data_IF_322580065297
#
_entry.id   IF_322580065297
#
_cell.length_a   1.000
_cell.length_b   1.000
_cell.length_c   1.000
_cell.angle_alpha   90.00
_cell.angle_beta   90.00
_cell.angle_gamma   90.00
#
_symmetry.space_group_name_H-M   'P 1'
#
loop_
_entity.id
_entity.type
_entity.pdbx_description
1 polymer ?
#
# COMPACT_ATOMS: atom_id res chain seq x y z
N UNK A 1 8.39 -29.21 -61.62
CA UNK A 1 9.32 -28.14 -61.88
C UNK A 1 8.06 -27.14 -60.81
N UNK A 2 8.55 -27.01 -59.14
CA UNK A 2 8.09 -26.25 -58.42
C UNK A 2 8.50 -25.16 -58.87
N UNK A 3 7.62 -24.31 -59.13
CA UNK A 3 8.33 -22.69 -59.74
C UNK A 3 8.92 -21.60 -58.63
N UNK A 4 9.90 -21.40 -58.84
CA UNK A 4 10.80 -20.25 -58.08
C UNK A 4 9.78 -19.41 -57.01
N UNK A 5 9.08 -19.20 -57.74
CA UNK A 5 7.46 -18.31 -56.69
C UNK A 5 7.37 -19.27 -55.75
N UNK A 6 6.86 -20.83 -55.52
CA UNK A 6 6.33 -21.45 -55.21
C UNK A 6 7.56 -21.52 -53.69
N UNK A 7 8.72 -21.21 -54.03
CA UNK A 7 10.36 -21.81 -53.07
C UNK A 7 10.19 -20.14 -52.50
N UNK A 8 10.18 -19.23 -52.81
CA UNK A 8 9.88 -18.01 -52.29
C UNK A 8 8.61 -17.99 -51.51
N UNK A 9 7.53 -18.59 -51.81
CA UNK A 9 6.58 -18.02 -50.68
C UNK A 9 6.41 -18.89 -49.52
N UNK A 10 7.15 -20.50 -50.19
CA UNK A 10 7.51 -21.18 -48.46
C UNK A 10 8.26 -21.01 -47.72
N UNK A 11 9.53 -20.18 -48.34
CA UNK A 11 10.56 -19.62 -47.39
C UNK A 11 9.70 -18.26 -46.77
N UNK A 12 8.72 -17.58 -47.37
CA UNK A 12 8.55 -16.53 -46.64
C UNK A 12 7.47 -17.37 -45.45
N UNK A 13 6.87 -18.13 -45.71
CA UNK A 13 5.80 -18.80 -44.79
C UNK A 13 6.44 -19.27 -43.66
N UNK A 14 7.72 -19.94 -44.04
CA UNK A 14 8.55 -20.87 -42.90
C UNK A 14 8.81 -19.71 -42.00
N UNK A 15 9.41 -18.82 -42.45
CA UNK A 15 10.06 -17.37 -41.55
C UNK A 15 9.20 -16.72 -40.69
N UNK A 16 7.57 -16.52 -41.56
CA UNK A 16 6.60 -15.94 -40.47
C UNK A 16 5.90 -17.33 -39.37
N UNK A 17 5.80 -18.18 -39.50
CA UNK A 17 5.60 -19.16 -38.55
C UNK A 17 6.81 -19.37 -37.70
N UNK A 18 8.54 -19.17 -37.81
CA UNK A 18 9.14 -19.09 -36.94
C UNK A 18 9.50 -17.72 -36.14
N UNK A 19 9.07 -16.94 -36.81
CA UNK A 19 9.03 -15.39 -35.89
C UNK A 19 8.00 -15.86 -35.07
N UNK A 20 6.52 -15.95 -35.31
CA UNK A 20 5.40 -16.29 -34.37
C UNK A 20 5.84 -17.28 -33.42
N UNK A 21 6.30 -18.08 -33.68
CA UNK A 21 6.84 -19.16 -32.15
C UNK A 21 7.64 -18.37 -31.50
N UNK A 22 9.13 -17.56 -31.93
CA UNK A 22 9.59 -17.22 -31.27
C UNK A 22 9.04 -15.72 -30.23
N UNK A 23 8.30 -15.02 -31.07
CA UNK A 23 7.17 -13.51 -30.26
C UNK A 23 6.16 -14.49 -29.07
N UNK A 24 5.47 -15.78 -29.50
CA UNK A 24 5.19 -16.70 -28.24
C UNK A 24 5.69 -17.00 -27.17
N UNK A 25 7.14 -17.36 -27.74
CA UNK A 25 8.14 -18.05 -26.24
C UNK A 25 8.48 -16.53 -25.53
N UNK A 26 9.04 -15.34 -25.99
CA UNK A 26 9.24 -14.01 -25.32
C UNK A 26 7.62 -13.89 -24.87
N UNK A 27 6.68 -13.79 -25.28
CA UNK A 27 5.04 -13.20 -24.43
C UNK A 27 5.56 -14.46 -22.96
N UNK A 28 5.70 -15.59 -23.35
CA UNK A 28 5.96 -16.43 -22.21
C UNK A 28 6.65 -16.29 -20.80
N UNK A 29 8.02 -15.76 -21.29
CA UNK A 29 8.82 -15.29 -20.59
C UNK A 29 8.67 -14.10 -19.55
N UNK A 30 8.00 -13.43 -20.84
CA UNK A 30 7.70 -11.96 -19.73
C UNK A 30 6.29 -12.19 -18.70
N UNK A 31 5.45 -13.23 -18.81
CA UNK A 31 4.18 -13.74 -18.50
C UNK A 31 4.59 -14.26 -17.06
N UNK A 32 5.99 -14.95 -16.49
CA UNK A 32 6.21 -15.29 -15.40
C UNK A 32 6.96 -14.25 -14.57
N UNK A 33 7.38 -12.71 -14.96
CA UNK A 33 7.43 -11.77 -13.84
C UNK A 33 6.14 -10.89 -13.34
N UNK A 34 5.25 -10.70 -14.20
CA UNK A 34 3.37 -10.22 -13.98
C UNK A 34 3.12 -12.00 -13.69
N UNK A 35 3.06 -11.91 -11.63
CA UNK A 35 2.26 -12.44 -11.27
C UNK A 35 0.51 -12.49 -11.71
N UNK A 36 -0.13 -13.22 -12.50
CA UNK A 36 -1.18 -12.67 -12.61
C UNK A 36 -1.82 -12.05 -11.46
N UNK A 37 -2.37 -10.83 -11.11
CA UNK A 37 -2.64 -10.32 -9.89
C UNK A 37 -3.54 -11.34 -9.41
N UNK A 38 -2.88 -12.62 -8.38
CA UNK A 38 -3.77 -13.06 -7.53
C UNK A 38 -4.93 -12.30 -6.92
N UNK A 39 -6.32 -12.69 -7.53
CA UNK A 39 -7.40 -12.45 -7.07
C UNK A 39 -7.31 -13.07 -5.84
N UNK A 40 -6.58 -12.46 -4.71
CA UNK A 40 -6.61 -13.25 -2.96
C UNK A 40 -8.08 -13.63 -3.09
N UNK A 41 -8.92 -14.18 -2.03
CA UNK A 41 -9.41 -14.29 -1.48
C UNK A 41 -9.41 -13.01 -0.69
N UNK A 42 -10.74 -12.05 -1.36
CA UNK A 42 -10.57 -10.89 -0.50
C UNK A 42 -10.94 -10.87 0.91
N UNK A 43 -9.78 -10.29 1.81
CA UNK A 43 -9.86 -9.97 2.81
C UNK A 43 -9.77 -8.75 3.04
N UNK A 44 -10.96 -8.55 4.36
CA UNK A 44 -11.23 -6.98 4.42
C UNK A 44 -10.31 -6.32 5.39
N UNK A 45 -9.69 -5.32 5.11
CA UNK A 45 -8.64 -4.88 6.17
C UNK A 45 -9.39 -3.38 6.46
N UNK A 46 -9.68 -3.31 8.14
CA UNK A 46 -10.62 -2.04 8.61
C UNK A 46 -9.84 -1.39 9.44
N UNK A 47 -9.34 0.27 8.83
CA UNK A 47 -9.95 1.08 7.52
C UNK A 47 -8.92 0.51 6.51
N UNK A 48 -9.53 0.49 5.32
CA UNK A 48 -9.12 0.56 4.05
C UNK A 48 -7.96 1.55 3.83
N UNK A 49 -8.29 2.54 4.25
CA UNK A 49 -7.27 3.98 3.97
C UNK A 49 -7.32 4.71 5.31
N UNK A 50 -5.86 5.00 5.75
CA UNK A 50 -5.95 6.46 6.78
C UNK A 50 -4.71 7.22 6.34
N UNK A 51 -5.07 8.41 6.60
CA UNK A 51 -3.96 9.20 6.81
C UNK A 51 -3.23 9.32 8.35
N UNK A 52 -1.82 9.20 8.32
CA UNK A 52 -1.45 9.37 9.64
C UNK A 52 -0.10 10.44 10.16
N UNK A 53 -0.02 11.10 10.90
CA UNK A 53 1.51 11.49 11.27
C UNK A 53 2.45 10.93 11.50
N UNK A 54 3.47 11.10 11.04
CA UNK A 54 4.60 10.62 11.59
C UNK A 54 5.04 10.22 13.14
N UNK A 55 5.20 8.92 13.38
CA UNK A 55 5.18 8.37 14.44
C UNK A 55 3.95 7.88 15.53
N UNK A 56 2.38 8.38 14.50
CA UNK A 56 1.49 7.40 14.96
C UNK A 56 0.99 6.31 14.75
N UNK A 57 0.48 5.87 15.47
CA UNK A 57 -0.01 4.66 15.89
C UNK A 57 -1.64 4.12 15.59
N UNK A 58 -1.79 3.12 14.76
CA UNK A 58 -3.10 2.74 14.53
C UNK A 58 -3.49 1.06 14.65
N UNK A 59 -4.37 0.38 14.93
CA UNK A 59 -4.91 -0.76 14.65
C UNK A 59 -5.11 -0.96 13.30
N UNK A 60 -5.11 -2.19 13.13
CA UNK A 60 -5.59 -2.42 11.50
C UNK A 60 -6.32 -3.82 12.07
N UNK A 61 -7.59 -4.47 11.60
CA UNK A 61 -8.20 -5.41 12.07
C UNK A 61 -8.50 -6.07 10.59
N UNK A 62 -8.68 -7.10 10.67
CA UNK A 62 -9.02 -8.06 9.61
C UNK A 62 -10.90 -8.56 10.08
N UNK A 63 -11.19 -8.52 9.04
CA UNK A 63 -13.03 -8.78 8.95
C UNK A 63 -13.23 -10.05 7.93
N UNK A 64 -13.86 -11.14 8.55
CA UNK A 64 -13.85 -11.11 9.78
C UNK A 64 -12.32 -12.24 10.39
N UNK A 65 -12.58 -11.80 12.50
CA UNK A 65 -11.29 -12.06 12.83
C UNK A 65 -10.84 -13.57 12.52
N UNK A 66 -9.47 -13.37 12.23
CA UNK A 66 -8.47 -14.41 12.07
C UNK A 66 -7.71 -15.06 13.37
N UNK A 67 -6.91 -16.19 13.37
CA UNK A 67 -6.57 -16.10 14.29
C UNK A 67 -4.69 -15.92 14.44
N UNK A 68 -4.56 -16.56 13.07
CA UNK A 68 -3.19 -16.14 12.52
C UNK A 68 -2.91 -15.60 10.75
N UNK A 69 -2.80 -14.49 11.42
CA UNK A 69 -3.04 -13.01 10.07
C UNK A 69 -1.23 -13.26 10.56
N UNK A 70 -0.75 -13.29 9.37
CA UNK A 70 0.50 -12.44 8.88
C UNK A 70 0.95 -11.24 8.35
N UNK A 71 0.97 -10.03 9.28
CA UNK A 71 1.23 -8.53 8.59
C UNK A 71 2.63 -8.52 8.02
N UNK A 72 2.27 -7.74 7.04
CA UNK A 72 3.51 -6.99 6.73
C UNK A 72 3.49 -5.77 6.26
N UNK A 73 4.44 -4.86 6.47
CA UNK A 73 4.20 -3.16 6.30
C UNK A 73 5.10 -2.41 5.44
N UNK A 74 5.08 -1.63 4.94
CA UNK A 74 6.16 -0.98 4.26
C UNK A 74 5.59 0.60 5.16
N UNK A 75 7.20 1.29 5.15
CA UNK A 75 7.07 2.71 5.36
C UNK A 75 6.60 2.75 6.96
N UNK A 76 6.53 1.57 7.89
CA UNK A 76 6.63 1.77 8.91
C UNK A 76 6.53 0.44 9.74
N UNK A 77 6.41 0.13 11.00
CA UNK A 77 6.90 -1.01 11.73
C UNK A 77 5.28 -1.71 11.95
N UNK A 78 4.73 -2.87 11.72
CA UNK A 78 3.46 -3.50 12.02
C UNK A 78 3.80 -5.02 12.93
N UNK A 79 3.04 -4.29 14.15
CA UNK A 79 2.90 -6.47 15.14
C UNK A 79 2.23 -6.80 14.55
N UNK A 80 2.57 -8.39 15.08
CA UNK A 80 1.36 -9.45 14.67
C UNK A 80 0.15 -9.19 15.43
N UNK A 81 -0.31 -8.32 16.00
CA UNK A 81 -1.82 -7.84 16.71
C UNK A 81 -2.24 -6.63 15.52
N UNK A 82 -1.59 -6.38 14.42
CA UNK A 82 -2.18 -5.66 13.55
C UNK A 82 -1.97 -3.68 13.79
N UNK A 83 -0.84 -3.60 14.98
CA UNK A 83 -0.80 -2.62 15.58
C UNK A 83 0.43 -1.42 14.70
N UNK A 84 -0.21 -0.74 13.65
CA UNK A 84 0.89 -0.16 13.02
C UNK A 84 1.48 0.89 13.41
N UNK A 85 2.54 1.39 13.65
CA UNK A 85 3.18 2.65 14.09
C UNK A 85 3.87 3.29 12.48
N UNK A 86 3.44 4.79 12.25
CA UNK A 86 4.09 5.03 10.59
C UNK A 86 5.41 5.50 11.23
N UNK A 87 6.25 5.94 10.32
CA UNK A 87 7.70 5.74 10.40
C UNK A 87 7.40 7.37 9.95
N UNK A 88 9.07 8.15 10.01
CA UNK A 88 9.38 9.28 9.65
C UNK A 88 8.94 10.09 8.53
N UNK A 89 8.85 9.05 7.21
CA UNK A 89 9.05 9.42 5.91
C UNK A 89 7.67 9.64 5.03
N UNK A 90 7.52 10.84 4.98
CA UNK A 90 6.23 11.08 4.40
C UNK A 90 6.00 10.61 2.90
N UNK A 91 4.58 9.85 2.44
CA UNK A 91 4.90 9.28 1.22
C UNK A 91 3.89 8.28 1.91
N UNK A 92 3.53 7.35 0.44
CA UNK A 92 2.34 6.42 0.38
C UNK A 92 2.44 5.04 0.48
N UNK A 93 2.21 4.50 1.73
CA UNK A 93 2.32 3.22 2.01
C UNK A 93 1.21 2.08 2.65
N UNK A 94 1.75 0.90 2.51
CA UNK A 94 0.71 -0.13 2.29
C UNK A 94 1.15 -1.08 3.40
N UNK A 95 -0.12 -1.94 4.07
CA UNK A 95 0.15 -3.20 4.93
C UNK A 95 -0.66 -4.02 4.17
N UNK A 96 -0.06 -5.08 4.43
CA UNK A 96 -0.56 -6.42 3.71
C UNK A 96 -0.80 -7.11 5.09
N UNK A 97 -2.08 -7.78 4.88
CA UNK A 97 -2.33 -9.08 5.64
C UNK A 97 -2.57 -10.31 5.18
N UNK A 98 -2.60 -11.69 5.57
CA UNK A 98 -2.27 -12.54 4.82
C UNK A 98 -3.09 -13.73 5.82
N UNK A 99 -3.87 -14.34 5.56
CA UNK A 99 -4.69 -15.41 6.57
C UNK A 99 -3.83 -16.34 6.06
N UNK A 100 -4.82 -17.48 7.04
CA UNK A 100 -3.87 -18.55 7.05
C UNK A 100 -4.66 -19.83 5.96
N UNK A 101 -6.16 -19.28 4.77
CA UNK A 101 -6.31 -19.66 4.15
C UNK A 101 -5.98 -19.30 2.46
N UNK A 102 -4.46 -18.50 3.02
CA UNK A 102 -4.53 -17.77 1.93
C UNK A 102 -5.41 -16.20 0.85
N UNK A 103 -6.17 -16.33 2.19
CA UNK A 103 -6.77 -15.01 2.08
C UNK A 103 -5.78 -13.73 2.09
N UNK A 104 -6.23 -12.28 1.18
CA UNK A 104 -5.17 -11.31 1.24
C UNK A 104 -6.04 -10.33 1.16
N UNK A 105 -5.70 -9.44 2.51
CA UNK A 105 -6.16 -7.73 2.60
C UNK A 105 -4.69 -6.60 2.35
N UNK A 106 -4.92 -5.45 1.60
CA UNK A 106 -4.28 -4.23 1.49
C UNK A 106 -5.03 -3.29 2.39
N UNK A 107 -4.63 -2.32 2.83
CA UNK A 107 -4.84 -1.28 3.77
C UNK A 107 -3.69 -0.18 3.04
N UNK A 108 -4.30 0.92 2.47
CA UNK A 108 -3.04 2.13 2.46
C UNK A 108 -2.89 3.12 3.57
N UNK A 109 -1.98 3.62 3.74
CA UNK A 109 -1.51 4.44 4.29
C UNK A 109 -0.91 5.55 3.98
N UNK A 110 -1.04 6.75 4.24
CA UNK A 110 -0.53 8.00 3.66
C UNK A 110 -0.22 8.77 4.68
N UNK A 111 1.24 8.50 5.08
CA UNK A 111 1.87 9.62 5.95
C UNK A 111 2.24 11.10 5.67
N UNK A 112 2.01 11.29 6.14
CA UNK A 112 2.13 13.13 6.67
C UNK A 112 3.13 13.53 6.93
N UNK A 113 3.68 14.72 6.81
CA UNK A 113 4.92 15.50 7.75
C UNK A 113 3.37 16.14 8.57
N UNK A 114 2.82 16.22 9.66
CA UNK A 114 2.29 17.03 10.66
C UNK A 114 3.42 17.30 11.38
N UNK A 115 3.60 18.83 11.76
CA UNK A 115 4.57 19.54 12.15
C UNK A 115 4.20 19.12 13.81
N UNK A 116 5.10 18.35 14.31
CA UNK A 116 5.23 18.36 16.01
C UNK A 116 4.90 19.63 16.35
N UNK A 117 3.89 20.32 17.01
CA UNK A 117 4.28 21.72 17.55
C UNK A 117 5.47 21.33 18.76
N UNK A 118 6.36 22.48 17.79
CA UNK A 118 7.78 22.34 18.74
C UNK A 118 7.20 22.30 20.73
N UNK A 119 7.60 21.10 21.34
CA UNK A 119 7.74 21.51 22.36
C UNK A 119 8.76 22.06 22.85
N UNK A 120 8.59 23.17 23.15
CA UNK A 120 9.71 24.54 23.77
C UNK A 120 10.09 23.22 24.85
N UNK A 121 10.81 22.28 25.04
CA UNK A 121 11.64 22.57 26.40
C UNK A 121 12.24 23.28 26.70
N UNK A 122 11.85 24.16 27.86
CA UNK A 122 11.58 25.41 28.68
C UNK A 122 13.03 25.70 29.06
N UNK A 123 13.36 26.83 28.16
CA UNK A 123 14.65 27.65 28.59
C UNK A 123 13.52 28.71 29.52
N UNK A 124 13.42 28.58 30.93
CA UNK A 124 13.05 29.58 31.94
C UNK A 124 13.93 31.21 31.36
N UNK A 125 13.21 31.59 30.84
CA UNK A 125 13.76 33.00 31.61
C UNK A 125 12.83 34.44 31.08
N UNK A 126 12.08 35.06 31.75
CA UNK A 126 11.76 36.33 31.23
C UNK A 126 10.21 36.63 31.35
N UNK A 127 9.47 36.40 32.46
CA UNK A 127 8.76 38.02 32.76
C UNK A 127 7.87 39.00 31.60
N UNK A 128 6.49 38.24 31.26
CA UNK A 128 6.05 39.73 30.12
C UNK A 128 4.44 39.38 30.34
N UNK A 129 3.67 39.79 31.23
CA UNK A 129 2.36 39.75 31.86
C UNK A 129 1.88 40.67 30.32
N UNK A 130 1.04 39.76 29.02
CA UNK A 130 0.08 40.60 28.62
C UNK A 130 -0.79 39.41 28.50
N UNK A 131 -2.15 40.17 28.46
CA UNK A 131 -3.95 39.68 28.52
C UNK A 131 -3.55 39.89 26.98
N UNK A 132 -3.91 38.68 26.40
CA UNK A 132 -5.18 39.03 25.02
C UNK A 132 -5.71 37.70 24.80
N UNK A 133 -7.84 37.93 24.68
CA UNK A 133 -8.40 37.32 24.44
C UNK A 133 -8.67 36.27 23.37
N UNK A 134 -7.90 35.26 22.96
CA UNK A 134 -8.46 34.56 21.33
C UNK A 134 -8.94 33.17 22.51
N UNK A 135 -10.08 33.19 22.37
CA UNK A 135 -11.22 31.95 22.17
C UNK A 135 -11.04 31.61 21.07
N UNK A 136 -10.27 30.54 20.88
CA UNK A 136 -10.12 28.68 19.98
C UNK A 136 -10.89 28.23 20.49
N UNK A 137 -12.65 28.51 20.49
CA UNK A 137 -13.67 27.19 20.03
C UNK A 137 -12.86 26.95 18.55
N UNK A 138 -11.96 25.96 18.48
CA UNK A 138 -13.04 25.20 17.21
C UNK A 138 -12.57 23.78 17.29
N UNK A 139 -13.72 22.80 17.53
CA UNK A 139 -13.84 21.71 17.21
C UNK A 139 -12.95 20.52 17.77
N UNK A 140 -12.88 20.47 19.22
CA UNK A 140 -13.11 18.92 19.54
C UNK A 140 -14.76 18.55 19.06
N UNK A 141 -14.68 17.78 17.61
CA UNK A 141 -15.90 17.44 17.29
C UNK A 141 -16.09 15.50 17.58
N UNK A 142 -15.20 15.08 18.51
CA UNK A 142 -15.33 13.95 19.02
C UNK A 142 -16.45 13.46 19.11
N UNK A 143 -17.54 13.26 17.97
CA UNK A 143 -18.88 12.70 18.26
C UNK A 143 -18.84 11.29 17.60
N UNK A 144 -18.39 10.67 18.79
CA UNK A 144 -18.55 9.29 18.36
C UNK A 144 -20.46 8.73 18.49
N UNK A 145 -20.22 8.63 17.42
CA UNK A 145 -22.66 8.19 17.22
C UNK A 145 -22.74 6.56 17.14
N UNK A 146 -22.43 5.93 18.54
CA UNK A 146 -23.07 4.67 18.44
C UNK A 146 -24.07 4.71 18.89
N UNK A 147 -24.92 3.84 18.12
CA UNK A 147 -26.43 3.65 18.61
C UNK A 147 -27.14 4.12 19.54
#
# INVERSE_FOLDING_TARGET
MLSEQARRVLSWATALVVAAVIISGMASILSSLVRPGQEAPSLNVSPPGVNLCQGERIAFAVEPPLADVEWAATGGEITADGLYTAGELPGDYEVQAAGPGGERGRALVHIIACTPTPTVHAVASGSGRSRERLRIEACFSFHWEIQ
#
